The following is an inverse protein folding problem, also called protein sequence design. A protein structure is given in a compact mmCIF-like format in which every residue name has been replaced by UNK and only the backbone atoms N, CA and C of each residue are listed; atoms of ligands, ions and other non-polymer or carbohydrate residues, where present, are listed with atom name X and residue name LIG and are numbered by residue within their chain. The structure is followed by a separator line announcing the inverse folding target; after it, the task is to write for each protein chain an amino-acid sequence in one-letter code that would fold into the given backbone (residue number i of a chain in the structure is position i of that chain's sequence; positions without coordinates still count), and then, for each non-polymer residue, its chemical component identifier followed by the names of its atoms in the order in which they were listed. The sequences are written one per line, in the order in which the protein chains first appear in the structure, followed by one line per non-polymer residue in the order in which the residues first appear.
data_IF_274054531147
#
_entry.id   IF_274054531147
#
_cell.length_a   1.000
_cell.length_b   1.000
_cell.length_c   1.000
_cell.angle_alpha   90.00
_cell.angle_beta   90.00
_cell.angle_gamma   90.00
#
_symmetry.space_group_name_H-M   'P 1'
#
loop_
_entity.id
_entity.type
_entity.pdbx_description
1 polymer ?
#
# COMPACT_ATOMS: atom_id res chain seq x y z
N UNK A 1 -16.71 24.09 7.71
CA UNK A 1 -16.51 23.05 8.51
C UNK A 1 -16.80 23.73 10.16
N UNK A 2 -16.94 23.52 11.12
CA UNK A 2 -17.07 24.03 12.40
C UNK A 2 -15.30 24.49 12.90
N UNK A 3 -14.94 25.82 12.89
CA UNK A 3 -13.54 26.53 13.65
C UNK A 3 -12.98 25.12 14.57
N UNK A 4 -13.62 25.75 15.56
CA UNK A 4 -13.75 24.70 16.51
C UNK A 4 -13.37 23.03 16.43
N UNK A 5 -14.31 22.09 15.23
CA UNK A 5 -13.72 20.60 15.20
C UNK A 5 -12.49 20.73 14.03
N UNK A 6 -11.79 22.06 13.76
CA UNK A 6 -10.93 21.94 13.13
C UNK A 6 -9.85 22.19 13.89
N UNK A 7 -10.08 22.93 15.05
CA UNK A 7 -8.66 22.72 15.74
C UNK A 7 -7.99 21.37 16.56
N UNK A 8 -9.80 21.09 16.93
CA UNK A 8 -9.96 19.63 17.51
C UNK A 8 -9.07 18.60 16.97
N UNK A 9 -9.24 18.36 15.75
CA UNK A 9 -8.77 17.49 14.85
C UNK A 9 -7.25 17.96 14.29
N UNK A 10 -6.89 19.31 13.99
CA UNK A 10 -5.20 19.32 13.88
C UNK A 10 -4.94 18.97 15.25
N UNK A 11 -4.98 19.33 16.47
CA UNK A 11 -4.22 19.29 17.40
C UNK A 11 -4.63 17.14 17.93
N UNK A 12 -5.60 16.71 17.34
CA UNK A 12 -5.19 15.39 17.11
C UNK A 12 -4.52 15.02 16.51
N UNK A 13 -4.16 15.25 14.81
CA UNK A 13 -3.77 14.61 13.98
C UNK A 13 -2.12 15.06 14.46
N UNK A 14 -1.63 16.07 14.99
CA UNK A 14 -0.60 16.49 15.73
C UNK A 14 0.27 15.31 16.52
N UNK A 15 -1.05 15.42 17.60
CA UNK A 15 -0.57 13.82 18.41
C UNK A 15 -0.44 12.52 18.10
N UNK A 16 -1.13 12.91 17.13
CA UNK A 16 -1.07 11.19 16.38
C UNK A 16 0.48 11.04 15.57
N UNK A 17 0.63 11.86 14.72
CA UNK A 17 2.31 12.38 14.26
C UNK A 17 3.08 11.64 15.22
N UNK A 18 3.27 12.47 16.36
CA UNK A 18 4.00 12.47 17.45
C UNK A 18 4.24 11.20 18.03
N UNK A 19 2.71 10.69 18.24
CA UNK A 19 3.10 9.31 18.50
C UNK A 19 3.19 7.97 17.81
N UNK A 20 3.04 8.22 16.73
CA UNK A 20 4.03 7.33 15.51
C UNK A 20 5.52 7.49 15.66
N UNK A 21 5.70 8.79 15.48
CA UNK A 21 7.77 8.57 15.41
C UNK A 21 8.19 8.44 17.15
N UNK A 22 7.27 8.45 18.05
CA UNK A 22 7.65 8.13 19.72
C UNK A 22 8.11 6.64 19.50
N UNK A 23 7.03 5.47 18.69
CA UNK A 23 6.88 4.20 18.33
C UNK A 23 8.25 3.86 17.46
N UNK A 24 8.69 4.50 16.82
CA UNK A 24 9.89 3.92 15.67
C UNK A 24 10.98 4.50 16.75
N UNK A 25 11.19 5.73 17.08
CA UNK A 25 12.28 6.24 17.73
C UNK A 25 12.72 4.96 19.18
N UNK A 26 11.59 4.87 19.98
CA UNK A 26 11.76 3.38 20.82
C UNK A 26 12.26 2.46 20.59
N UNK A 27 11.64 2.35 19.18
CA UNK A 27 12.67 0.66 18.74
C UNK A 27 13.69 0.87 17.71
N UNK A 28 14.78 1.64 18.02
CA UNK A 28 15.53 2.22 17.41
C UNK A 28 15.70 2.36 15.62
N UNK A 29 14.29 2.96 15.38
CA UNK A 29 14.33 3.08 13.61
C UNK A 29 15.01 4.31 13.48
N UNK A 30 15.79 4.46 12.66
CA UNK A 30 15.83 6.14 11.76
C UNK A 30 14.87 6.34 10.83
N UNK A 31 14.31 7.73 11.45
CA UNK A 31 13.82 8.38 9.85
C UNK A 31 14.94 8.51 9.09
N UNK A 32 13.98 8.76 8.03
CA UNK A 32 14.23 8.69 6.18
C UNK A 32 14.07 9.89 6.23
N UNK A 33 14.38 10.75 5.22
CA UNK A 33 14.03 12.21 4.43
C UNK A 33 14.08 11.53 2.82
N UNK A 34 13.56 11.10 2.05
CA UNK A 34 13.46 10.70 0.72
C UNK A 34 12.82 11.83 -0.09
N UNK A 35 13.67 11.96 -1.38
CA UNK A 35 13.55 12.93 -2.78
C UNK A 35 11.27 12.51 -2.93
N UNK A 36 10.68 13.86 -3.18
CA UNK A 36 9.40 13.50 -3.48
C UNK A 36 9.30 14.01 -4.82
N UNK A 37 10.05 14.31 -5.40
CA UNK A 37 10.45 14.97 -7.14
C UNK A 37 11.72 13.92 -7.44
N UNK A 38 11.51 13.05 -8.40
CA UNK A 38 12.20 12.20 -9.14
C UNK A 38 12.20 12.20 -10.44
N UNK A 39 13.32 11.99 -11.12
CA UNK A 39 12.99 11.66 -12.63
C UNK A 39 12.34 10.86 -12.96
N UNK A 40 12.06 9.82 -12.55
CA UNK A 40 11.42 8.48 -13.02
C UNK A 40 10.53 7.48 -11.23
N UNK A 41 9.09 7.91 -11.53
CA UNK A 41 8.44 7.27 -10.82
C UNK A 41 8.35 6.06 -10.29
N UNK A 42 7.15 5.41 -9.50
CA UNK A 42 7.33 4.05 -9.04
C UNK A 42 7.06 3.52 -10.54
N UNK A 43 6.85 2.27 -11.09
CA UNK A 43 6.39 1.48 -11.88
C UNK A 43 4.95 0.94 -11.90
N UNK A 44 4.57 0.91 -11.07
CA UNK A 44 3.28 0.41 -10.88
C UNK A 44 2.08 0.82 -11.94
N UNK A 45 1.88 -0.19 -12.92
CA UNK A 45 0.60 -0.18 -14.31
C UNK A 45 -0.21 1.13 -13.67
N UNK A 46 -1.10 0.50 -12.76
CA UNK A 46 -2.46 1.03 -12.32
C UNK A 46 -2.22 2.89 -11.46
N UNK A 47 -0.90 3.04 -11.25
CA UNK A 47 -1.11 4.38 -10.76
C UNK A 47 -0.40 5.24 -11.33
N UNK A 48 -0.77 6.39 -11.73
CA UNK A 48 -0.61 7.89 -12.24
C UNK A 48 0.07 8.64 -11.27
N UNK A 49 1.30 8.85 -11.83
CA UNK A 49 1.82 10.13 -10.77
C UNK A 49 1.99 11.52 -11.37
N UNK A 50 1.71 12.54 -10.75
CA UNK A 50 1.70 13.66 -10.87
C UNK A 50 3.05 14.01 -12.17
N UNK A 51 2.75 14.68 -13.06
CA UNK A 51 4.09 14.98 -13.82
C UNK A 51 4.44 16.46 -13.19
N UNK A 52 5.92 17.05 -13.31
CA UNK A 52 5.69 18.05 -12.75
C UNK A 52 7.16 18.79 -13.73
N UNK A 53 6.95 19.86 -14.56
CA UNK A 53 7.95 20.31 -15.65
C UNK A 53 8.59 21.75 -15.55
N UNK A 54 9.66 22.19 -15.11
CA UNK A 54 9.97 23.30 -15.38
C UNK A 54 9.36 24.29 -16.02
N UNK A 55 9.02 25.72 -15.85
CA UNK A 55 8.49 26.82 -16.53
C UNK A 55 9.65 26.92 -18.11
N UNK A 56 10.77 26.83 -18.29
CA UNK A 56 11.88 26.20 -19.60
C UNK A 56 11.51 25.22 -20.23
N UNK A 57 10.65 24.02 -19.94
CA UNK A 57 10.70 23.02 -20.50
C UNK A 57 11.99 21.68 -20.99
N UNK A 58 13.13 22.32 -20.15
CA UNK A 58 14.16 21.30 -20.08
C UNK A 58 14.07 20.19 -19.46
N UNK A 59 13.38 20.50 -18.56
CA UNK A 59 13.35 18.83 -17.36
C UNK A 59 12.13 18.60 -16.98
N UNK A 60 11.83 17.16 -16.94
CA UNK A 60 10.85 16.84 -16.34
C UNK A 60 10.86 15.94 -14.91
N UNK A 61 10.40 15.94 -14.43
CA UNK A 61 10.05 15.31 -12.96
C UNK A 61 8.76 14.71 -12.68
N UNK A 62 8.59 13.76 -11.71
CA UNK A 62 7.69 12.87 -11.17
C UNK A 62 7.04 13.47 -9.22
N UNK A 63 6.34 13.69 -9.05
CA UNK A 63 5.89 13.66 -7.56
C UNK A 63 5.68 11.93 -7.49
N UNK A 64 6.27 11.54 -6.25
CA UNK A 64 6.30 10.17 -5.62
C UNK A 64 5.17 9.52 -5.54
N UNK A 65 4.75 8.26 -5.68
CA UNK A 65 3.57 7.82 -5.33
C UNK A 65 3.85 6.89 -4.10
N UNK A 66 5.25 6.25 -3.73
CA UNK A 66 5.49 5.75 -2.82
C UNK A 66 7.23 6.40 -2.36
N UNK A 67 7.93 6.63 -1.11
CA UNK A 67 8.81 6.66 -1.10
C UNK A 67 9.82 4.95 -1.50
N UNK A 68 9.12 4.23 -0.93
CA UNK A 68 9.56 2.36 -1.57
C UNK A 68 11.22 2.32 -1.87
N UNK A 69 11.34 2.98 -3.41
CA UNK A 69 12.23 2.93 -4.22
C UNK A 69 13.81 3.52 -3.41
N UNK A 70 13.65 4.53 -2.82
CA UNK A 70 14.67 4.94 -2.13
C UNK A 70 14.73 4.89 -0.60
N UNK A 71 13.71 4.19 -0.07
CA UNK A 71 13.95 3.69 1.35
C UNK A 71 14.79 2.23 0.80
N UNK A 72 14.57 1.26 -0.34
CA UNK A 72 15.07 -0.01 -0.76
C UNK A 72 16.43 0.60 -0.69
N UNK A 73 16.74 1.63 -1.56
CA UNK A 73 18.36 2.43 -1.47
C UNK A 73 18.68 2.60 0.04
N UNK A 74 18.58 3.10 0.69
CA UNK A 74 18.48 3.00 2.32
C UNK A 74 19.22 1.63 2.68
N UNK A 75 18.55 0.61 2.51
CA UNK A 75 18.45 -0.57 3.13
C UNK A 75 19.67 -0.96 2.52
N UNK A 76 20.06 -1.19 1.61
CA UNK A 76 21.44 -1.65 0.43
C UNK A 76 22.71 -0.78 1.16
N UNK A 77 22.88 0.42 1.46
CA UNK A 77 23.71 0.84 2.39
C UNK A 77 24.22 0.54 4.16
N UNK A 78 23.46 -0.66 4.11
CA UNK A 78 23.63 -1.37 6.17
C UNK A 78 22.47 -1.18 6.76
N UNK A 79 21.54 0.09 6.38
CA UNK A 79 20.56 0.32 7.28
C UNK A 79 19.35 -1.06 7.45
N UNK A 80 19.35 -1.16 8.56
CA UNK A 80 18.27 -2.52 9.05
C UNK A 80 16.80 -2.22 9.39
N UNK A 81 16.60 -1.32 10.34
CA UNK A 81 15.62 -0.51 10.70
C UNK A 81 14.97 0.80 10.51
N UNK A 82 14.50 1.13 9.40
CA UNK A 82 14.09 2.70 8.98
C UNK A 82 12.58 3.42 8.82
N UNK A 83 12.29 3.89 8.65
CA UNK A 83 11.42 4.64 8.36
C UNK A 83 10.74 5.90 7.79
N UNK A 84 9.59 5.88 7.12
CA UNK A 84 9.37 7.57 6.67
C UNK A 84 7.87 7.75 6.78
N UNK A 85 7.35 9.14 7.52
CA UNK A 85 6.39 9.37 7.41
C UNK A 85 6.39 10.54 5.81
N UNK A 86 5.55 10.63 5.33
CA UNK A 86 5.69 11.64 3.95
C UNK A 86 4.39 11.84 3.06
N UNK A 87 4.28 12.80 2.15
CA UNK A 87 3.17 13.09 1.42
C UNK A 87 3.93 12.34 0.15
N UNK A 88 2.37 11.33 -0.47
CA UNK A 88 2.65 10.54 -1.73
C UNK A 88 1.72 11.16 -2.28
N UNK A 89 1.54 11.09 -3.56
CA UNK A 89 1.20 11.90 -5.03
C UNK A 89 0.46 10.88 -5.77
N UNK A 90 -0.86 10.38 -5.94
CA UNK A 90 -1.61 9.57 -7.16
C UNK A 90 -2.70 10.29 -7.68
N UNK A 91 -2.35 10.72 -8.89
CA UNK A 91 -3.32 11.06 -9.68
C UNK A 91 -4.19 10.37 -10.25
N UNK A 92 -5.58 10.99 -10.44
CA UNK A 92 -6.81 10.64 -10.50
C UNK A 92 -7.26 9.98 -9.44
N UNK A 93 -6.60 10.02 -8.14
CA UNK A 93 -7.56 9.70 -6.42
C UNK A 93 -8.25 10.31 -6.43
N UNK A 94 -9.59 9.67 -6.06
CA UNK A 94 -10.60 11.04 -5.76
C UNK A 94 -11.96 10.07 -5.04
N UNK A 95 -12.37 10.45 -4.18
CA UNK A 95 -13.16 9.45 -3.51
C UNK A 95 -13.20 9.55 -1.97
N UNK A 96 -14.35 9.24 -0.87
CA UNK A 96 -14.80 8.98 0.41
C UNK A 96 -13.35 8.75 0.96
N UNK A 97 -12.44 7.52 0.94
CA UNK A 97 -11.18 6.64 0.98
C UNK A 97 -10.16 6.89 0.30
N UNK A 98 -9.92 8.43 -0.62
CA UNK A 98 -8.81 8.88 -1.69
C UNK A 98 -8.78 10.45 -2.24
N UNK A 99 -7.84 10.60 -1.71
CA UNK A 99 -7.37 11.99 -1.95
C UNK A 99 -6.04 11.45 -2.91
N UNK A 100 -6.06 12.70 -3.88
CA UNK A 100 -4.79 12.63 -4.96
C UNK A 100 -3.35 13.13 -4.29
N UNK A 101 -3.29 13.33 -2.67
CA UNK A 101 -2.47 13.64 -2.18
C UNK A 101 -2.29 13.19 -0.59
N UNK A 102 -1.84 12.53 -0.44
CA UNK A 102 -1.93 11.99 1.25
C UNK A 102 -0.83 11.45 2.02
N UNK A 103 -0.89 11.24 3.39
CA UNK A 103 0.43 10.82 3.96
C UNK A 103 0.30 9.32 4.23
N UNK A 104 1.54 9.35 4.06
CA UNK A 104 1.76 7.87 4.10
C UNK A 104 3.22 7.33 4.92
N UNK A 105 2.96 5.73 5.61
CA UNK A 105 3.73 6.17 6.87
C UNK A 105 4.52 4.80 6.29
N UNK A 106 5.88 4.32 5.81
CA UNK A 106 5.91 3.17 5.28
C UNK A 106 7.75 3.50 5.97
N UNK A 107 8.03 1.83 6.71
CA UNK A 107 8.65 1.10 7.42
C UNK A 107 9.91 0.10 6.92
N UNK A 108 10.95 -0.42 6.84
CA UNK A 108 11.07 -1.83 6.49
C UNK A 108 12.35 -2.49 7.93
N UNK A 109 12.55 -3.08 8.20
CA UNK A 109 13.05 -4.32 9.40
C UNK A 109 13.66 -5.46 8.53
N UNK A 110 15.32 -5.26 8.34
CA UNK A 110 16.19 -6.18 8.18
C UNK A 110 16.21 -7.33 8.87
N UNK A 111 16.32 -8.23 8.34
CA UNK A 111 16.01 -10.05 9.09
C UNK A 111 15.05 -10.50 9.36
N UNK A 112 13.44 -10.01 9.28
CA UNK A 112 12.60 -10.03 9.43
C UNK A 112 11.70 -11.18 8.13
N UNK A 113 10.98 -11.90 8.08
CA UNK A 113 9.78 -12.56 7.24
C UNK A 113 9.00 -11.47 7.69
N UNK A 114 7.29 -11.67 6.42
CA UNK A 114 6.50 -11.15 6.59
C UNK A 114 4.98 -11.14 7.60
N UNK A 115 5.67 -12.33 8.06
CA UNK A 115 4.78 -13.22 9.16
C UNK A 115 5.74 -12.32 11.08
N UNK A 116 6.56 -11.80 10.74
CA UNK A 116 7.09 -11.31 11.71
C UNK A 116 6.59 -9.88 11.72
N UNK A 117 7.04 -9.34 10.86
CA UNK A 117 6.18 -7.74 10.24
C UNK A 117 4.80 -7.35 10.47
N UNK A 118 3.94 -8.83 10.80
CA UNK A 118 2.48 -8.87 11.20
C UNK A 118 2.02 -7.96 12.80
N UNK A 119 3.32 -8.78 13.56
CA UNK A 119 3.58 -8.97 14.75
C UNK A 119 4.23 -7.58 15.06
N UNK A 120 5.06 -6.49 14.50
CA UNK A 120 5.29 -5.10 14.41
C UNK A 120 4.03 -4.64 14.55
N UNK A 121 3.31 -4.69 13.25
CA UNK A 121 2.37 -3.84 12.85
C UNK A 121 1.51 -3.62 13.56
N UNK A 122 0.87 -5.27 14.77
CA UNK A 122 0.04 -5.07 15.99
C UNK A 122 0.27 -4.29 16.79
N UNK A 123 2.06 -4.33 17.31
CA UNK A 123 2.31 -3.59 18.31
C UNK A 123 2.26 -1.94 17.89
N UNK A 124 2.22 -1.55 16.90
CA UNK A 124 2.29 -0.68 16.82
C UNK A 124 0.33 0.27 16.81
N UNK A 125 -0.38 -0.89 16.89
CA UNK A 125 -1.45 -0.17 16.53
C UNK A 125 -2.32 -0.40 18.39
N UNK A 126 -1.77 -1.32 19.27
CA UNK A 126 -1.80 -1.64 20.62
C UNK A 126 -0.83 -0.09 21.67
N UNK A 127 -0.15 0.30 20.57
CA UNK A 127 0.92 1.38 21.01
C UNK A 127 -0.07 2.50 20.52
N UNK A 128 -0.64 2.53 19.51
CA UNK A 128 -1.30 3.77 19.14
C UNK A 128 -2.59 4.05 20.16
N UNK A 129 -3.27 2.74 20.58
CA UNK A 129 -4.38 2.65 21.29
C UNK A 129 -3.98 3.63 22.68
N UNK A 130 -3.13 2.60 23.17
CA UNK A 130 -2.73 3.54 24.43
C UNK A 130 -2.15 4.76 24.46
N UNK A 131 -1.02 5.14 23.81
CA UNK A 131 -0.79 6.45 23.73
C UNK A 131 -1.59 7.66 23.43
N UNK A 132 -1.85 7.09 22.07
CA UNK A 132 -2.72 8.42 21.18
C UNK A 132 -4.27 8.31 21.60
N UNK A 133 -4.91 7.25 21.47
CA UNK A 133 -6.47 7.33 21.57
C UNK A 133 -6.92 6.06 21.54
N UNK A 134 -7.61 5.97 22.84
CA UNK A 134 -8.10 4.36 22.91
C UNK A 134 -9.34 4.14 22.58
N UNK A 135 -9.21 3.41 21.62
CA UNK A 135 -10.99 2.69 20.79
C UNK A 135 -10.96 1.89 21.02
N UNK A 136 -10.12 0.80 22.10
CA UNK A 136 -10.37 -0.73 22.88
C UNK A 136 -10.16 -1.52 21.44
N UNK A 137 -8.63 -1.30 21.24
CA UNK A 137 -7.83 -1.87 20.40
C UNK A 137 -7.73 -3.49 21.09
N UNK A 138 -8.82 -4.37 20.35
CA UNK A 138 -8.24 -6.12 21.25
C UNK A 138 -7.28 -6.77 20.09
N UNK A 139 -5.98 -7.11 20.16
CA UNK A 139 -5.36 -7.90 19.68
C UNK A 139 -5.74 -9.39 19.60
N UNK A 140 -6.36 -9.36 20.55
CA UNK A 140 -6.91 -11.46 20.43
C UNK A 140 -8.13 -11.32 19.54
N UNK A 141 -8.72 -10.44 19.14
CA UNK A 141 -9.57 -10.18 17.68
C UNK A 141 -9.02 -10.20 16.31
N UNK A 142 -7.69 -9.84 16.30
CA UNK A 142 -7.44 -10.13 14.76
C UNK A 142 -7.32 -11.07 14.18
N UNK A 143 -7.91 -10.61 12.90
CA UNK A 143 -8.42 -12.16 12.19
C UNK A 143 -7.34 -12.55 11.11
N UNK A 144 -6.69 -13.35 10.70
CA UNK A 144 -5.82 -13.72 9.81
C UNK A 144 -5.92 -14.95 8.53
N UNK A 145 -5.74 -14.68 7.62
CA UNK A 145 -6.91 -15.17 6.37
C UNK A 145 -6.23 -15.27 5.62
N UNK A 146 -5.38 -16.45 5.05
CA UNK A 146 -4.95 -15.95 3.20
C UNK A 146 -5.96 -16.29 2.31
N UNK A 147 -5.60 -15.95 1.16
CA UNK A 147 -6.52 -15.21 0.07
C UNK A 147 -7.03 -17.14 0.01
N UNK A 148 -6.26 -18.16 -0.09
CA UNK A 148 -6.88 -19.47 -0.40
C UNK A 148 -8.05 -19.55 0.27
N UNK A 149 -8.22 -19.41 1.32
CA UNK A 149 -9.32 -19.39 2.71
C UNK A 149 -10.11 -18.36 2.53
N UNK A 150 -10.15 -17.16 1.91
CA UNK A 150 -11.12 -16.71 1.59
C UNK A 150 -11.98 -17.04 0.27
N UNK A 151 -11.11 -17.17 -0.97
CA UNK A 151 -11.82 -17.18 -1.98
C UNK A 151 -12.36 -19.19 -1.78
N UNK A 152 -11.91 -19.84 -0.59
CA UNK A 152 -12.40 -20.97 -0.36
C UNK A 152 -13.85 -20.95 0.29
N UNK A 153 -14.12 -19.86 0.86
CA UNK A 153 -15.46 -19.36 1.31
C UNK A 153 -16.39 -19.42 0.32
N UNK A 154 -15.90 -18.79 -0.92
CA UNK A 154 -16.98 -18.93 -2.17
C UNK A 154 -17.06 -19.88 -2.90
N UNK A 155 -16.28 -21.55 -2.19
CA UNK A 155 -16.99 -22.61 -2.72
C UNK A 155 -15.17 -22.61 -4.30
N UNK A 156 -14.47 -21.60 -3.99
CA UNK A 156 -13.70 -21.76 -5.53
C UNK A 156 -12.38 -21.50 -4.95
N UNK A 157 -10.70 -22.08 -5.72
CA UNK A 157 -9.44 -21.30 -5.61
C UNK A 157 -9.45 -19.96 -6.34
N UNK A 158 -8.15 -19.41 -5.99
CA UNK A 158 -7.80 -18.44 -6.79
C UNK A 158 -7.37 -18.68 -8.48
N UNK A 159 -7.39 -20.20 -8.58
CA UNK A 159 -7.60 -20.52 -9.87
C UNK A 159 -7.90 -19.28 -11.23
N UNK A 160 -7.24 -19.18 -12.36
CA UNK A 160 -8.23 -18.48 -13.56
C UNK A 160 -9.39 -19.38 -13.58
N UNK A 161 -9.29 -20.54 -13.73
CA UNK A 161 -10.44 -21.25 -14.24
C UNK A 161 -11.80 -21.05 -12.94
N UNK A 162 -11.19 -21.36 -11.86
CA UNK A 162 -12.10 -20.82 -10.68
C UNK A 162 -13.26 -19.45 -11.23
N UNK A 163 -12.39 -18.65 -11.37
CA UNK A 163 -12.74 -17.34 -11.31
C UNK A 163 -13.56 -17.03 -12.19
N UNK A 164 -13.56 -17.55 -13.75
CA UNK A 164 -14.09 -17.05 -14.55
C UNK A 164 -15.68 -18.55 -14.42
N UNK A 165 -15.34 -19.15 -14.04
CA UNK A 165 -16.43 -19.94 -13.32
C UNK A 165 -16.97 -19.50 -12.58
N UNK A 166 -16.76 -18.84 -11.26
CA UNK A 166 -17.57 -18.30 -10.63
C UNK A 166 -17.95 -16.96 -10.88
N UNK A 167 -17.42 -16.14 -12.24
CA UNK A 167 -18.28 -14.70 -12.64
C UNK A 167 -19.68 -15.21 -13.33
N UNK A 168 -19.35 -16.34 -14.15
CA UNK A 168 -20.23 -16.77 -14.87
C UNK A 168 -21.55 -16.89 -14.41
N UNK A 169 -21.34 -17.69 -13.39
CA UNK A 169 -22.57 -18.53 -12.15
C UNK A 169 -23.07 -17.15 -11.64
N UNK A 170 -22.32 -16.15 -11.23
CA UNK A 170 -22.79 -15.08 -10.14
C UNK A 170 -23.74 -13.71 -10.97
N UNK A 171 -22.59 -13.22 -12.49
CA UNK A 171 -23.25 -12.46 -13.48
C UNK A 171 -23.75 -12.49 -14.61
N UNK A 172 -23.84 -13.68 -15.04
CA UNK A 172 -23.70 -14.51 -16.37
C UNK A 172 -22.78 -14.24 -16.94
N UNK A 173 -22.43 -15.04 -18.40
CA UNK A 173 -21.88 -15.45 -19.21
C UNK A 173 -21.13 -14.34 -20.16
N UNK A 174 -20.04 -13.92 -20.30
CA UNK A 174 -19.63 -12.72 -20.62
C UNK A 174 -17.96 -13.80 -21.64
N UNK A 175 -17.67 -13.64 -22.96
CA UNK A 175 -16.79 -14.22 -23.52
C UNK A 175 -15.33 -13.35 -23.34
N UNK A 176 -15.83 -12.10 -22.22
CA UNK A 176 -14.97 -11.17 -22.31
C UNK A 176 -13.77 -11.94 -21.16
N UNK A 177 -14.44 -12.62 -20.72
CA UNK A 177 -13.71 -12.99 -18.91
C UNK A 177 -12.59 -14.06 -19.84
N UNK A 178 -12.90 -14.60 -20.38
CA UNK A 178 -11.56 -15.33 -21.11
C UNK A 178 -10.02 -14.50 -22.02
N UNK A 179 -10.71 -12.91 -22.22
CA UNK A 179 -10.01 -11.87 -23.13
C UNK A 179 -9.05 -11.13 -21.17
N UNK A 180 -9.85 -11.05 -20.23
CA UNK A 180 -9.60 -10.42 -19.25
C UNK A 180 -8.32 -11.06 -18.34
N UNK A 181 -7.27 -9.99 -18.02
CA UNK A 181 -6.06 -10.47 -17.33
C UNK A 181 -6.31 -10.83 -16.47
N UNK A 182 -5.57 -11.60 -15.30
CA UNK A 182 -5.92 -12.43 -14.14
C UNK A 182 -6.12 -11.89 -13.06
N UNK A 183 -5.63 -10.51 -12.76
CA UNK A 183 -5.28 -9.65 -12.03
C UNK A 183 -6.82 -8.52 -11.79
N UNK A 184 -7.35 -8.51 -13.07
CA UNK A 184 -8.65 -7.97 -13.52
C UNK A 184 -9.66 -8.94 -12.58
N UNK A 185 -9.71 -9.86 -12.99
CA UNK A 185 -10.49 -11.34 -12.92
C UNK A 185 -10.37 -11.60 -10.99
N UNK A 186 -9.47 -11.09 -10.79
CA UNK A 186 -8.82 -11.68 -9.08
C UNK A 186 -9.76 -10.75 -8.53
N UNK A 187 -9.14 -8.76 -9.00
CA UNK A 187 -9.97 -8.33 -8.26
C UNK A 187 -11.41 -8.00 -8.71
N UNK A 188 -11.65 -8.01 -9.53
CA UNK A 188 -13.64 -8.37 -9.62
C UNK A 188 -14.01 -9.54 -8.91
N UNK A 189 -13.48 -10.16 -8.45
CA UNK A 189 -14.42 -11.13 -7.76
C UNK A 189 -14.14 -10.71 -6.38
N UNK A 190 -12.86 -9.87 -5.82
CA UNK A 190 -12.33 -9.91 -4.08
C UNK A 190 -13.11 -8.99 -3.92
N UNK A 191 -12.90 -7.21 -4.67
CA UNK A 191 -13.71 -6.64 -4.35
C UNK A 191 -15.27 -6.27 -4.23
N UNK A 192 -16.04 -7.53 -4.78
CA UNK A 192 -17.23 -7.73 -4.85
C UNK A 192 -17.79 -8.57 -3.80
N UNK A 193 -17.24 -9.50 -3.63
CA UNK A 193 -17.65 -10.57 -2.91
C UNK A 193 -16.70 -10.77 -1.78
N UNK A 194 -15.30 -10.65 -1.60
CA UNK A 194 -14.41 -10.93 -0.54
C UNK A 194 -14.56 -9.34 0.76
N UNK A 195 -13.95 -8.38 0.03
CA UNK A 195 -13.75 -6.92 0.49
C UNK A 195 -15.14 -6.57 1.25
N UNK A 196 -15.98 -6.97 0.92
CA UNK A 196 -17.48 -6.60 1.69
C UNK A 196 -17.63 -7.46 3.13
N UNK A 197 -16.91 -8.48 2.93
CA UNK A 197 -17.25 -9.66 4.08
C UNK A 197 -16.20 -9.21 4.98
N UNK A 198 -15.28 -8.30 5.05
CA UNK A 198 -14.22 -7.83 6.02
C UNK A 198 -15.23 -6.51 7.16
N UNK A 199 -15.72 -6.50 7.44
CA UNK A 199 -16.54 -5.43 8.02
C UNK A 199 -16.19 -5.08 9.33
N UNK A 200 -15.63 -6.09 10.25
CA UNK A 200 -15.45 -5.74 11.66
C UNK A 200 -14.41 -6.02 11.97
N UNK A 201 -13.18 -4.77 12.77
CA UNK A 201 -12.33 -5.36 13.35
C UNK A 201 -10.86 -5.16 12.34
N UNK A 202 -10.02 -5.91 12.61
CA UNK A 202 -8.54 -5.52 12.02
C UNK A 202 -8.33 -6.99 11.41
N UNK A 203 -8.23 -7.28 9.81
CA UNK A 203 -7.75 -8.15 9.10
C UNK A 203 -6.78 -8.07 8.42
N UNK A 204 -5.44 -9.24 8.56
CA UNK A 204 -4.33 -9.47 7.78
C UNK A 204 -4.82 -10.67 6.92
N UNK A 205 -4.89 -9.83 5.41
CA UNK A 205 -4.82 -11.19 4.43
C UNK A 205 -3.66 -11.41 4.02
N UNK A 206 -3.43 -12.38 3.39
CA UNK A 206 -1.57 -12.81 3.10
C UNK A 206 -2.03 -13.96 2.41
N UNK A 207 -0.91 -14.51 1.80
CA UNK A 207 -0.58 -15.81 0.49
C UNK A 207 -1.30 -15.35 -0.88
N UNK A 208 -0.84 -14.53 -1.14
CA UNK A 208 -1.36 -13.49 -2.37
C UNK A 208 -1.12 -14.48 -4.12
N UNK A 209 -1.62 -14.73 -4.80
CA UNK A 209 -1.73 -15.58 -5.81
C UNK A 209 -0.45 -14.80 -6.23
N UNK A 210 0.57 -15.50 -7.21
CA UNK A 210 2.30 -14.97 -7.86
C UNK A 210 1.86 -14.23 -8.95
N UNK A 211 0.54 -13.95 -9.48
CA UNK A 211 0.48 -12.52 -10.81
C UNK A 211 0.72 -11.13 -9.94
N UNK A 212 -0.16 -11.32 -8.02
CA UNK A 212 -0.26 -10.32 -7.62
C UNK A 212 0.86 -10.40 -6.83
N UNK A 213 2.24 -10.80 -6.94
CA UNK A 213 3.38 -10.85 -6.24
C UNK A 213 3.84 -9.50 -5.80
N UNK A 214 3.87 -8.15 -6.68
CA UNK A 214 4.25 -6.89 -7.32
C UNK A 214 5.82 -6.96 -6.63
N UNK A 215 6.43 -6.20 -5.91
CA UNK A 215 7.86 -6.39 -4.87
C UNK A 215 7.92 -7.53 -4.02
N UNK A 216 7.01 -8.29 -3.92
CA UNK A 216 6.94 -9.65 -2.73
C UNK A 216 8.08 -10.41 -3.45
N UNK A 217 8.79 -11.39 -2.78
CA UNK A 217 9.32 -12.71 -2.69
C UNK A 217 8.14 -13.93 -3.00
N UNK A 218 8.33 -14.86 -3.94
CA UNK A 218 7.45 -15.43 -4.38
C UNK A 218 7.88 -16.64 -3.72
N UNK A 219 7.20 -17.80 -2.84
CA UNK A 219 7.78 -18.82 -2.19
C UNK A 219 6.67 -19.70 -2.40
N UNK A 220 7.08 -20.73 -2.84
CA UNK A 220 5.96 -22.03 -2.67
C UNK A 220 4.63 -22.16 -3.21
N UNK A 221 4.65 -21.11 -4.32
CA UNK A 221 3.89 -20.79 -5.31
C UNK A 221 2.87 -19.65 -4.90
N UNK A 222 3.22 -18.94 -3.76
CA UNK A 222 2.34 -17.88 -3.28
C UNK A 222 3.43 -16.47 -2.96
N UNK A 223 2.86 -15.51 -3.04
CA UNK A 223 3.33 -14.28 -2.76
C UNK A 223 3.46 -14.13 -1.49
N UNK A 224 4.82 -13.53 -1.08
CA UNK A 224 4.99 -13.43 0.35
C UNK A 224 4.28 -11.96 1.16
N UNK A 225 3.14 -11.35 1.19
CA UNK A 225 2.89 -10.02 1.28
C UNK A 225 1.67 -10.33 2.07
N UNK A 226 0.93 -9.57 2.73
CA UNK A 226 -0.23 -8.92 3.28
C UNK A 226 -0.56 -7.89 2.93
N UNK A 227 -1.69 -7.92 2.74
CA UNK A 227 -2.69 -6.39 2.97
C UNK A 227 -3.78 -6.30 5.18
N UNK A 228 -3.90 -4.85 4.96
CA UNK A 228 -4.26 -5.25 6.35
C UNK A 228 -5.44 -4.07 5.91
N UNK A 229 -6.70 -4.69 6.37
CA UNK A 229 -7.78 -4.01 6.11
C UNK A 229 -7.95 -3.60 7.75
N UNK A 230 -9.06 -3.19 7.99
CA UNK A 230 -9.24 -1.85 8.95
C UNK A 230 -10.79 -1.88 9.19
N UNK A 231 -11.60 -2.36 9.58
CA UNK A 231 -13.67 -2.15 9.03
C UNK A 231 -13.44 -1.96 7.83
N UNK A 232 -13.24 -2.86 6.83
CA UNK A 232 -13.60 -2.97 5.67
C UNK A 232 -12.57 -2.26 5.11
N UNK A 233 -11.55 -1.15 5.37
CA UNK A 233 -11.23 -0.28 5.17
C UNK A 233 -9.27 -0.85 4.74
N UNK A 234 -9.00 -0.60 3.41
CA UNK A 234 -7.60 -1.29 3.08
C UNK A 234 -6.91 -0.20 4.20
N UNK A 235 -6.28 -0.12 4.73
CA UNK A 235 -5.00 0.53 5.55
C UNK A 235 -3.75 0.54 5.20
N UNK A 236 -2.72 -0.63 4.51
CA UNK A 236 -1.70 -1.05 4.71
C UNK A 236 -1.46 -2.01 3.62
N UNK A 237 0.13 -2.35 2.90
CA UNK A 237 0.13 -3.02 2.02
C UNK A 237 1.68 -3.51 2.41
N UNK A 238 2.16 -5.00 2.47
CA UNK A 238 3.55 -4.98 2.83
C UNK A 238 3.69 -6.34 2.06
N UNK A 239 5.49 -6.24 2.47
CA UNK A 239 6.06 -7.86 1.30
C UNK A 239 7.15 -7.75 2.47
N UNK A 240 7.37 -9.44 1.96
CA UNK A 240 8.55 -9.75 2.38
C UNK A 240 9.43 -9.71 0.85
N UNK A 241 10.51 -9.19 1.20
CA UNK A 241 11.05 -8.01 -0.27
C UNK A 241 11.72 -8.97 -1.03
N UNK A 242 11.57 -9.24 -2.71
CA UNK A 242 12.20 -9.53 -3.90
C UNK A 242 13.48 -9.18 -3.63
N UNK A 243 14.55 -10.27 -3.71
CA UNK A 243 16.17 -8.94 -3.51
C UNK A 243 16.61 -9.31 -5.06
N UNK A 244 15.81 -10.47 -5.72
CA UNK A 244 16.63 -11.07 -7.23
C UNK A 244 16.73 -9.84 -7.96
N UNK A 245 17.94 -9.40 -8.62
CA UNK A 245 17.81 -8.30 -9.72
C UNK A 245 17.48 -8.72 -10.99
N UNK A 246 17.43 -10.18 -11.29
CA UNK A 246 16.93 -10.87 -12.57
C UNK A 246 15.59 -10.73 -12.40
N UNK A 247 14.69 -11.38 -11.58
CA UNK A 247 13.15 -11.34 -11.20
C UNK A 247 12.53 -10.09 -11.29
N UNK A 248 13.30 -8.72 -9.98
CA UNK A 248 12.67 -7.42 -10.32
C UNK A 248 13.05 -6.83 -12.31
N UNK A 249 13.56 -7.45 -13.17
CA UNK A 249 13.96 -6.33 -14.23
C UNK A 249 12.68 -7.15 -14.87
N UNK A 250 12.54 -8.42 -14.89
CA UNK A 250 11.49 -9.48 -15.51
C UNK A 250 10.39 -8.47 -15.61
N UNK A 251 9.53 -8.30 -13.74
CA UNK A 251 8.57 -7.63 -13.25
C UNK A 251 8.50 -6.38 -14.03
N UNK A 252 9.41 -5.58 -13.94
CA UNK A 252 9.75 -4.29 -14.59
C UNK A 252 9.31 -4.30 -15.91
N UNK A 253 9.39 -5.22 -16.71
CA UNK A 253 9.53 -5.22 -18.05
C UNK A 253 7.86 -5.83 -18.27
N UNK A 254 7.39 -6.41 -17.53
CA UNK A 254 5.86 -6.81 -17.57
C UNK A 254 5.36 -5.58 -17.18
N UNK A 255 5.31 -4.88 -16.58
CA UNK A 255 4.59 -3.93 -15.76
C UNK A 255 4.57 -2.20 -16.69
N UNK A 256 5.98 -2.37 -17.78
CA UNK A 256 6.09 -1.62 -18.84
C UNK A 256 5.14 -2.01 -20.20
N UNK A 257 4.66 -3.40 -20.62
CA UNK A 257 3.92 -3.89 -21.27
C UNK A 257 2.84 -3.64 -20.52
N UNK A 258 2.08 -3.87 -19.45
CA UNK A 258 0.90 -3.65 -19.13
C UNK A 258 0.52 -1.73 -19.08
N UNK A 259 1.70 -1.21 -19.16
CA UNK A 259 1.34 0.26 -19.01
C UNK A 259 1.12 0.49 -20.11
N UNK A 260 1.75 0.18 -21.58
CA UNK A 260 1.64 0.18 -22.82
C UNK A 260 0.19 -0.19 -23.23
N UNK A 261 -0.03 -1.27 -22.99
CA UNK A 261 -1.60 -2.20 -23.16
C UNK A 261 -2.51 -0.74 -23.14
N UNK A 262 -2.69 -0.36 -21.72
CA UNK A 262 -3.45 0.72 -20.64
C UNK A 262 -3.04 2.08 -21.75
N UNK A 263 -2.31 2.14 -22.91
CA UNK A 263 -2.21 3.71 -23.13
C UNK A 263 -1.53 4.77 -22.53
N UNK A 264 -0.89 4.41 -21.70
CA UNK A 264 -0.02 4.63 -19.99
C UNK A 264 1.54 5.26 -20.86
N UNK A 265 1.89 6.32 -20.36
CA UNK A 265 3.03 6.63 -20.70
C UNK A 265 4.11 5.87 -19.17
N UNK A 266 5.17 5.21 -20.31
CA UNK A 266 5.90 3.65 -20.12
C UNK A 266 7.75 4.56 -19.35
N UNK A 267 7.53 4.32 -18.13
CA UNK A 267 8.55 5.06 -17.85
C UNK A 267 10.33 3.99 -17.55
N UNK A 268 11.36 4.57 -17.66
CA UNK A 268 12.72 4.03 -17.79
C UNK A 268 12.79 2.86 -16.76
N UNK A 269 13.40 2.12 -17.04
CA UNK A 269 14.03 1.71 -14.94
C UNK A 269 14.49 2.54 -14.18
N UNK A 270 14.26 2.48 -12.72
CA UNK A 270 14.64 3.46 -11.74
C UNK A 270 16.12 2.77 -11.61
N UNK A 271 17.30 3.45 -12.42
CA UNK A 271 18.53 2.90 -12.51
C UNK A 271 19.19 2.69 -10.95
N UNK A 272 18.70 4.06 -10.15
CA UNK A 272 19.53 3.79 -8.67
C UNK A 272 19.06 2.78 -7.84
N UNK A 273 17.23 2.49 -8.39
CA UNK A 273 17.14 1.36 -7.34
C UNK A 273 17.85 -0.04 -8.16
N UNK A 274 18.01 -0.31 -9.48
CA UNK A 274 18.68 -1.27 -10.14
C UNK A 274 20.51 -1.49 -9.43
N UNK A 275 21.02 -0.57 -9.33
CA UNK A 275 22.14 -0.77 -8.50
C UNK A 275 21.72 -0.55 -7.23
N UNK A 276 21.29 -0.33 -6.42
CA UNK A 276 20.55 -0.92 -5.10
C UNK A 276 20.50 -2.37 -5.10
N UNK A 277 19.51 -3.05 -5.56
CA UNK A 277 19.53 -4.22 -5.91
C UNK A 277 20.60 -5.20 -6.54
N UNK A 278 21.61 -4.78 -7.12
CA UNK A 278 22.79 -5.51 -7.53
C UNK A 278 23.97 -5.38 -6.43
N UNK A 279 23.77 -4.13 -5.79
CA UNK A 279 24.74 -3.86 -4.32
C UNK A 279 24.18 -4.93 -3.22
N UNK A 280 23.13 -5.17 -3.39
CA UNK A 280 22.41 -6.10 -2.24
C UNK A 280 21.68 -5.58 -1.24
N UNK A 281 20.58 -5.76 -1.46
CA UNK A 281 19.53 -5.40 -0.52
C UNK A 281 19.23 -6.88 0.40
N UNK A 282 19.37 -6.18 1.94
CA UNK A 282 19.25 -6.90 3.00
C UNK A 282 17.88 -7.96 2.89
N UNK A 283 17.62 -9.40 2.81
CA UNK A 283 16.49 -9.53 3.29
C UNK A 283 15.30 -9.04 4.43
N UNK A 284 14.58 -8.44 3.80
CA UNK A 284 13.62 -7.67 4.37
C UNK A 284 12.34 -7.49 4.69
N UNK A 285 11.81 -7.36 5.64
CA UNK A 285 10.23 -6.49 4.88
C UNK A 285 9.73 -5.54 5.33
N UNK A 286 8.82 -4.98 4.71
CA UNK A 286 8.52 -3.37 4.45
C UNK A 286 7.04 -3.58 4.33
N UNK A 287 6.39 -2.22 4.97
CA UNK A 287 4.95 -1.89 4.81
C UNK A 287 5.18 -0.56 4.61
N UNK A 288 3.19 -0.31 3.44
CA UNK A 288 3.48 1.01 3.30
C UNK A 288 1.66 1.18 3.96
N UNK A 289 2.19 2.37 4.74
CA UNK A 289 0.39 2.32 5.61
C UNK A 289 -0.39 3.83 5.40
N UNK A 290 -1.24 3.67 4.81
CA UNK A 290 -1.84 5.40 4.45
C UNK A 290 -2.47 5.48 5.82
N UNK A 291 -1.92 6.74 6.20
CA UNK A 291 -1.75 7.33 7.57
C UNK A 291 -3.24 8.02 7.83
N UNK A 292 -3.31 8.78 6.68
CA UNK A 292 -4.84 9.55 6.66
C UNK A 292 -6.20 8.30 6.66
N UNK A 293 -6.24 7.38 6.29
CA UNK A 293 -6.98 6.35 6.45
C UNK A 293 -6.92 5.60 7.83
N UNK A 294 -5.63 5.58 8.63
CA UNK A 294 -5.59 5.19 9.51
C UNK A 294 -6.07 6.05 10.96
N UNK A 295 -5.56 6.95 10.63
CA UNK A 295 -6.08 8.38 11.22
C UNK A 295 -7.80 8.67 11.35
N UNK A 296 -8.81 8.49 10.33
CA UNK A 296 -10.02 8.54 10.22
C UNK A 296 -10.56 7.22 11.01
N UNK A 297 -9.85 6.16 11.05
CA UNK A 297 -10.51 5.64 11.93
C UNK A 297 -10.29 5.16 13.42
N UNK A 298 -9.07 5.57 13.74
CA UNK A 298 -8.89 6.13 15.57
C UNK A 298 -9.86 7.11 15.63
N UNK A 299 -10.49 8.35 14.72
CA UNK A 299 -11.51 9.15 15.01
C UNK A 299 -13.45 8.44 14.84
N UNK A 300 -12.78 7.30 14.38
CA UNK A 300 -14.40 6.55 14.40
C UNK A 300 -15.21 6.70 12.90
N UNK A 301 -14.41 7.24 12.25
CA UNK A 301 -15.02 8.15 10.94
C UNK A 301 -14.74 6.76 9.88
N UNK A 302 -15.85 7.22 8.51
CA UNK A 302 -16.03 6.22 7.29
C UNK A 302 -15.94 7.35 6.04
N UNK A 303 -15.36 7.98 6.53
CA UNK A 303 -14.88 9.23 5.09
C UNK A 303 -13.52 10.23 5.12
N UNK A 304 -12.99 10.50 4.89
CA UNK A 304 -11.57 10.97 5.17
C UNK A 304 -12.17 12.79 4.98
N UNK A 305 -12.98 13.04 4.52
CA UNK A 305 -13.53 14.76 4.74
C UNK A 305 -14.05 15.26 6.40
N UNK A 306 -13.87 14.31 7.06
CA UNK A 306 -14.05 14.29 8.40
C UNK A 306 -12.62 14.24 9.51
N UNK A 307 -12.24 14.06 8.90
CA UNK A 307 -10.98 13.76 9.41
C UNK A 307 -9.60 14.58 9.02
N UNK A 308 -9.70 15.29 7.92
CA UNK A 308 -8.85 16.19 7.42
C UNK A 308 -9.60 17.64 7.23
N UNK A 309 -9.44 18.95 8.16
CA UNK A 309 -10.14 20.11 7.98
C UNK A 309 -9.61 20.50 6.22
N UNK A 310 -8.70 20.39 5.59
CA UNK A 310 -8.02 20.50 4.14
C UNK A 310 -8.64 19.73 3.06
N UNK A 311 -9.18 18.71 3.50
CA UNK A 311 -10.19 18.08 2.33
C UNK A 311 -10.95 18.26 1.50
N UNK A 312 -11.98 19.19 1.84
CA UNK A 312 -12.59 20.23 0.91
C UNK A 312 -11.78 20.84 -0.05
N UNK A 313 -10.98 21.73 0.16
CA UNK A 313 -9.91 22.39 -0.38
C UNK A 313 -9.66 22.36 -1.87
N UNK A 314 -9.55 20.71 -1.78
CA UNK A 314 -9.06 19.85 -3.18
C UNK A 314 -10.21 19.38 -3.78
N UNK A 315 -11.83 19.48 -3.43
CA UNK A 315 -12.74 19.11 -4.15
C UNK A 315 -13.39 20.58 -4.87
N UNK A 316 -13.28 21.35 -4.41
CA UNK A 316 -14.03 22.60 -4.84
C UNK A 316 -13.61 23.22 -6.52
N UNK A 317 -12.26 22.00 -6.99
CA UNK A 317 -11.93 22.65 -8.18
C UNK A 317 -12.23 21.62 -9.07
N UNK A 318 -13.48 20.80 -9.16
CA UNK A 318 -13.63 19.40 -10.08
C UNK A 318 -15.09 20.07 -10.89
#
# INVERSE_FOLDING_TARGET
MNPHLSYQILTLRSKFLFTLRKFFTEREFLEIDTPKLKPVPGMEPYLTPFSVGEPSGLEKGYLVTSPEYSLKQALSQGLSKIYEITQVYRSGERGNLHTAEFLMLEFYIAGIDERALMNVCTELFVFLDREFLGIGFDPSKIIKRSILELFGQLGITDSREDLISYLRKVRGSSDDYEKMPYDELFFLVFLNEIEPSLEKGLTYIYDYPPPLASLARVEEGRARRFEIYWNGVEIGNAFFECTSVDIMKERFKSEQDIRKSLSKEVFPLDRNFINALERGIPESSGIAIGLDRLFMIYLGHKDLSYSSPYYNILKTHG
#
